data_IF_436540120695
#
_entry.id   IF_436540120695
#
_cell.length_a   1.000
_cell.length_b   1.000
_cell.length_c   1.000
_cell.angle_alpha   90.00
_cell.angle_beta   90.00
_cell.angle_gamma   90.00
#
_symmetry.space_group_name_H-M   'P 1'
#
loop_
_entity.id
_entity.type
_entity.pdbx_description
1 polymer ?
#
# COMPACT_ATOMS: atom_id res chain seq x y z
N UNK A 1 -13.18 13.13 -10.36
CA UNK A 1 -12.42 12.21 -10.66
C UNK A 1 -12.28 11.91 -8.47
N UNK A 2 -13.02 10.90 -8.17
CA UNK A 2 -12.82 10.54 -6.79
C UNK A 2 -10.98 9.92 -6.50
N UNK A 3 -9.99 10.42 -5.75
CA UNK A 3 -9.24 9.66 -5.83
C UNK A 3 -9.46 8.06 -5.34
N UNK A 4 -9.00 7.02 -5.16
CA UNK A 4 -8.58 6.03 -4.94
C UNK A 4 -7.96 5.91 -3.61
N UNK A 5 -8.78 5.22 -2.50
CA UNK A 5 -8.27 5.68 -1.13
C UNK A 5 -6.43 4.72 -1.35
N UNK A 6 -5.89 5.41 -0.79
CA UNK A 6 -4.31 4.83 -0.93
C UNK A 6 -4.24 3.75 -0.04
N UNK A 7 -3.15 2.36 -0.19
CA UNK A 7 -3.15 1.44 0.69
C UNK A 7 -2.13 1.71 1.86
N UNK A 8 -2.29 1.15 2.65
CA UNK A 8 -1.17 2.04 4.11
C UNK A 8 0.13 1.22 3.74
N UNK A 9 1.43 1.68 4.06
CA UNK A 9 2.88 0.56 4.21
C UNK A 9 3.49 1.19 5.67
N UNK A 10 3.90 -0.16 6.27
CA UNK A 10 5.08 -0.06 7.20
C UNK A 10 5.87 0.02 6.84
N UNK A 11 7.33 0.91 6.82
CA UNK A 11 8.16 0.76 6.34
C UNK A 11 9.20 1.29 7.32
N UNK A 12 10.24 0.31 7.69
CA UNK A 12 11.19 0.96 9.30
C UNK A 12 10.55 1.71 10.62
N UNK A 13 9.40 0.89 10.33
CA UNK A 13 8.29 1.38 12.03
C UNK A 13 7.64 2.23 11.72
N UNK A 14 7.31 3.31 10.36
CA UNK A 14 6.78 4.35 9.95
C UNK A 14 5.90 3.98 8.88
N UNK A 15 4.42 3.92 9.22
CA UNK A 15 3.46 4.17 8.71
C UNK A 15 3.31 5.59 7.15
N UNK A 16 3.23 4.99 5.95
CA UNK A 16 2.88 5.62 5.08
C UNK A 16 1.81 5.28 4.13
N UNK A 17 1.52 6.29 3.49
CA UNK A 17 0.23 6.03 2.57
C UNK A 17 1.12 5.59 1.01
N UNK A 18 0.53 4.65 -0.04
CA UNK A 18 1.59 4.44 -0.95
C UNK A 18 0.12 4.39 -1.94
N UNK A 19 0.45 4.56 -3.29
CA UNK A 19 -0.25 4.84 -4.34
C UNK A 19 0.06 2.99 -5.34
N UNK A 20 0.30 2.10 -4.23
CA UNK A 20 0.59 0.53 -4.96
C UNK A 20 -0.94 0.16 -4.57
N UNK A 21 -1.40 -0.95 -5.23
CA UNK A 21 -2.33 -1.69 -4.97
C UNK A 21 -2.28 -3.09 -5.93
N UNK A 22 -1.43 -3.60 -4.66
CA UNK A 22 -1.66 -5.10 -4.80
C UNK A 22 -2.43 -5.99 -5.01
N UNK A 23 -2.81 -6.53 -5.89
CA UNK A 23 -4.03 -7.78 -6.18
C UNK A 23 -3.89 -8.59 -4.78
N UNK A 24 -4.71 -9.03 -4.49
CA UNK A 24 -5.41 -9.95 -3.53
C UNK A 24 -5.21 -11.01 -3.60
N UNK A 25 -4.58 -12.43 -3.28
CA UNK A 25 -5.29 -13.72 -4.04
C UNK A 25 -7.11 -13.88 -3.33
N UNK A 26 -7.69 -14.16 -3.96
CA UNK A 26 -9.11 -14.85 -3.84
C UNK A 26 -9.32 -15.78 -3.54
N UNK A 27 -8.26 -17.09 -3.26
CA UNK A 27 -8.64 -18.28 -2.78
C UNK A 27 -7.15 -18.24 -1.46
N UNK A 28 -6.23 -17.36 -0.86
CA UNK A 28 -6.06 -17.74 0.25
C UNK A 28 -6.54 -18.14 1.55
N UNK A 29 -6.35 -19.04 2.05
CA UNK A 29 -6.52 -19.80 3.36
C UNK A 29 -6.60 -18.33 3.92
N UNK A 30 -5.60 -17.71 4.58
CA UNK A 30 -5.67 -16.66 5.31
C UNK A 30 -6.20 -15.17 5.22
N UNK A 31 -6.94 -15.21 4.07
CA UNK A 31 -7.58 -13.89 3.95
C UNK A 31 -9.32 -14.40 3.29
N UNK A 32 -10.18 -14.11 4.29
CA UNK A 32 -11.95 -14.51 4.05
C UNK A 32 -12.59 -13.11 3.28
N UNK A 33 -13.58 -13.56 2.44
CA UNK A 33 -14.26 -12.70 2.10
C UNK A 33 -15.32 -11.99 3.07
N UNK A 34 -15.93 -11.05 3.11
CA UNK A 34 -16.94 -10.61 4.14
C UNK A 34 -17.99 -10.20 3.88
N UNK A 35 -19.61 -10.51 4.11
CA UNK A 35 -20.24 -10.07 3.37
C UNK A 35 -20.52 -8.50 3.68
N UNK A 36 -21.64 -7.78 2.67
CA UNK A 36 -21.60 -7.00 2.54
C UNK A 36 -22.20 -6.23 4.09
N UNK A 37 -23.04 -7.09 4.69
CA UNK A 37 -23.85 -6.86 5.59
C UNK A 37 -23.06 -6.10 7.17
N UNK A 38 -21.80 -6.81 7.04
CA UNK A 38 -20.68 -7.06 8.75
C UNK A 38 -19.60 -5.45 7.88
N UNK A 39 -19.46 -4.87 7.06
CA UNK A 39 -18.48 -3.79 6.84
C UNK A 39 -19.16 -2.78 7.34
N UNK A 40 -18.96 -2.55 8.76
CA UNK A 40 -19.24 -1.14 9.83
C UNK A 40 -18.34 0.14 9.03
N UNK A 41 -17.35 -0.27 8.26
CA UNK A 41 -16.81 0.86 7.74
C UNK A 41 -16.97 1.88 6.64
N UNK A 42 -17.60 3.27 7.43
CA UNK A 42 -17.79 3.98 6.50
C UNK A 42 -17.21 4.74 5.37
N UNK A 43 -15.89 4.19 5.04
CA UNK A 43 -14.63 4.68 4.27
C UNK A 43 -14.82 3.91 3.04
N UNK A 44 -15.55 2.48 3.34
CA UNK A 44 -15.40 1.16 2.23
C UNK A 44 -16.44 1.27 1.51
N UNK A 45 -17.83 1.89 2.14
CA UNK A 45 -18.91 2.22 1.26
C UNK A 45 -19.11 3.38 0.85
N UNK A 46 -18.13 4.49 0.68
CA UNK A 46 -17.46 5.22 0.27
C UNK A 46 -17.21 5.25 -1.42
N UNK A 47 -18.08 6.39 -2.34
CA UNK A 47 -17.29 6.57 -3.85
C UNK A 47 -16.06 6.62 -3.92
N UNK A 48 -15.13 7.00 -2.91
CA UNK A 48 -13.62 6.79 -2.63
C UNK A 48 -12.43 5.56 -2.75
N UNK A 49 -13.58 4.39 -2.52
CA UNK A 49 -13.15 2.91 -2.06
C UNK A 49 -13.56 2.22 -3.13
N UNK A 50 -13.26 2.06 -4.26
CA UNK A 50 -14.19 1.59 -5.43
C UNK A 50 -13.45 -0.36 -5.57
N UNK A 51 -12.44 -0.29 -4.44
CA UNK A 51 -11.83 -1.52 -4.34
C UNK A 51 -12.02 -2.62 -3.23
N UNK A 52 -13.28 -1.45 -2.35
CA UNK A 52 -13.78 -1.95 -1.02
C UNK A 52 -13.15 -2.56 -0.20
N UNK A 53 -11.88 -2.45 -0.16
CA UNK A 53 -10.85 -2.29 1.03
C UNK A 53 -9.43 -1.80 0.61
N UNK A 54 -9.01 -1.48 2.52
CA UNK A 54 -7.75 -1.41 2.96
C UNK A 54 -6.98 -2.09 3.17
N UNK A 55 -5.85 -2.35 2.64
CA UNK A 55 -4.59 -3.29 3.43
C UNK A 55 -3.64 -2.66 3.84
N UNK A 56 -2.96 -3.23 4.58
CA UNK A 56 -1.99 -2.44 5.44
C UNK A 56 -0.51 -3.64 5.52
N UNK A 57 -0.18 -3.04 4.73
CA UNK A 57 1.59 -3.82 4.27
C UNK A 57 2.53 -3.51 5.39
N UNK A 58 3.47 -4.23 5.53
CA UNK A 58 4.81 -4.03 6.45
C UNK A 58 6.02 -5.10 5.39
N UNK A 59 6.65 -4.19 5.50
CA UNK A 59 8.09 -4.38 4.67
C UNK A 59 9.20 -4.67 6.02
N UNK A 60 9.26 -5.60 6.07
CA UNK A 60 10.67 -6.45 7.22
C UNK A 60 11.49 -7.49 6.69
N UNK A 61 13.10 -7.09 6.86
CA UNK A 61 13.77 -8.38 6.37
C UNK A 61 13.90 -7.99 4.86
N UNK A 62 13.54 -6.86 3.99
CA UNK A 62 13.39 -7.04 2.61
C UNK A 62 11.91 -8.06 2.31
N UNK A 63 11.29 -8.30 3.26
CA UNK A 63 9.88 -9.00 3.01
C UNK A 63 9.25 -7.92 3.12
N UNK A 64 7.92 -8.43 1.86
CA UNK A 64 6.71 -7.79 1.92
C UNK A 64 5.29 -8.56 3.15
N UNK A 65 4.64 -8.13 3.86
CA UNK A 65 3.59 -8.90 4.57
C UNK A 65 2.58 -8.13 4.49
N UNK A 66 1.70 -8.87 4.50
CA UNK A 66 -0.23 -8.48 4.81
C UNK A 66 0.28 -8.84 6.31
N UNK A 67 -0.61 -7.57 6.84
CA UNK A 67 -0.39 -7.26 8.27
C UNK A 67 -1.48 -7.17 8.91
N UNK A 68 -2.47 -6.51 8.12
CA UNK A 68 -4.31 -5.99 8.02
C UNK A 68 -4.79 -6.22 6.84
N UNK A 69 -6.08 -6.35 6.60
CA UNK A 69 -6.79 -5.99 6.06
C UNK A 69 -8.34 -5.85 6.45
N UNK A 70 -8.85 -4.80 5.69
CA UNK A 70 -10.14 -4.04 6.54
C UNK A 70 -10.86 -3.89 5.15
N UNK A 71 -12.38 -4.09 4.85
CA UNK A 71 -13.01 -4.03 3.94
C UNK A 71 -13.61 -5.46 3.60
N UNK A 72 -14.39 -5.72 2.71
CA UNK A 72 -14.63 -7.03 1.74
C UNK A 72 -14.13 -8.21 2.16
N UNK A 73 -12.95 -7.89 2.64
CA UNK A 73 -11.83 -9.06 3.22
C UNK A 73 -11.34 -8.68 4.57
N UNK A 74 -11.23 -9.65 4.89
CA UNK A 74 -10.72 -10.33 6.58
C UNK A 74 -9.36 -10.97 6.59
N UNK A 75 -8.56 -10.88 7.53
CA UNK A 75 -7.73 -11.71 7.99
C UNK A 75 -8.46 -12.99 9.16
N UNK A 76 -7.99 -14.03 8.85
CA UNK A 76 -8.81 -15.29 9.37
C UNK A 76 -7.69 -15.23 10.86
N UNK A 77 -6.63 -15.45 10.82
CA UNK A 77 -5.68 -15.30 12.17
C UNK A 77 -4.70 -14.19 12.64
N UNK A 78 -4.79 -12.99 12.15
CA UNK A 78 -4.54 -11.67 12.31
C UNK A 78 -2.98 -11.98 12.24
N UNK A 79 -2.35 -12.40 11.28
CA UNK A 79 -0.94 -12.95 11.67
C UNK A 79 0.04 -12.74 10.12
N UNK A 80 0.85 -12.03 10.37
CA UNK A 80 1.53 -11.46 9.57
C UNK A 80 1.44 -12.12 7.97
N UNK A 81 1.14 -12.39 6.42
CA UNK A 81 1.15 -13.06 5.73
C UNK A 81 2.19 -12.80 4.67
N UNK A 82 2.98 -13.62 4.38
CA UNK A 82 4.18 -13.17 3.53
C UNK A 82 3.39 -13.33 2.11
N UNK A 83 3.79 -12.14 1.38
CA UNK A 83 2.76 -11.70 0.23
C UNK A 83 3.95 -12.32 -1.19
N UNK A 84 3.55 -13.59 -1.09
CA UNK A 84 4.79 -14.12 -2.21
C UNK A 84 4.36 -13.81 -3.49
N UNK A 85 3.26 -13.48 -3.93
CA UNK A 85 2.35 -13.21 -4.97
C UNK A 85 2.67 -11.78 -5.14
N UNK A 86 2.76 -10.55 -4.75
CA UNK A 86 2.67 -9.63 -5.41
C UNK A 86 4.60 -9.13 -5.65
N UNK A 87 4.13 -8.72 -6.90
CA UNK A 87 5.54 -8.51 -8.04
C UNK A 87 4.96 -6.68 -8.08
N UNK A 88 6.14 -5.88 -7.96
CA UNK A 88 5.72 -4.41 -8.42
C UNK A 88 6.47 -3.50 -8.05
N UNK A 89 6.40 -2.27 -8.29
CA UNK A 89 7.46 -1.32 -7.89
C UNK A 89 6.39 -0.17 -6.32
N UNK A 90 6.74 0.03 -5.39
CA UNK A 90 6.44 0.45 -3.95
C UNK A 90 7.14 1.51 -3.71
N UNK A 91 6.70 3.28 -4.30
CA UNK A 91 7.09 4.34 -4.16
C UNK A 91 6.45 4.58 -2.92
N UNK A 92 7.98 4.38 -1.81
CA UNK A 92 7.58 5.28 -0.29
C UNK A 92 7.99 6.50 -0.80
N UNK A 93 7.10 7.32 -0.21
CA UNK A 93 7.41 9.05 -0.08
C UNK A 93 8.41 9.21 1.16
N UNK A 94 9.07 10.02 1.15
CA UNK A 94 10.54 10.33 2.39
C UNK A 94 10.80 11.64 2.58
N UNK A 95 10.87 12.33 3.47
CA UNK A 95 10.78 14.09 3.88
C UNK A 95 9.49 14.66 3.54
N UNK A 96 9.80 15.89 3.48
CA UNK A 96 8.27 16.18 3.22
C UNK A 96 7.88 16.75 1.46
N UNK A 97 6.50 17.28 1.84
CA UNK A 97 5.46 17.40 0.18
C UNK A 97 6.38 18.69 0.09
N UNK A 98 7.03 18.28 -1.31
CA UNK A 98 7.90 19.55 -2.16
C UNK A 98 6.68 20.01 -2.92
N UNK A 99 5.84 19.81 -3.97
CA UNK A 99 4.74 20.04 -4.82
C UNK A 99 3.71 19.26 -4.50
N UNK A 100 2.66 19.75 -4.81
CA UNK A 100 1.29 19.18 -5.02
C UNK A 100 0.57 19.64 -6.61
N UNK A 101 0.86 18.92 -7.47
CA UNK A 101 0.24 19.78 -9.00
C UNK A 101 -1.66 19.87 -8.81
N UNK A 102 -1.90 20.44 -9.67
CA UNK A 102 -3.47 20.76 -9.83
C UNK A 102 -4.21 19.23 -10.11
N UNK A 103 -3.69 18.04 -10.32
CA UNK A 103 -4.87 16.69 -10.54
C UNK A 103 -4.37 16.03 -8.91
N UNK A 104 -3.77 16.60 -8.00
CA UNK A 104 -3.22 15.57 -7.07
C UNK A 104 -2.19 15.02 -6.52
N UNK A 105 -1.88 15.16 -7.86
CA UNK A 105 -0.52 14.08 -7.43
C UNK A 105 1.05 14.97 -6.84
N UNK A 106 1.92 14.28 -5.56
CA UNK A 106 2.23 14.65 -4.58
C UNK A 106 3.32 14.31 -4.69
N UNK A 107 4.67 15.18 -5.11
CA UNK A 107 5.65 14.75 -5.11
C UNK A 107 6.64 15.19 -3.89
N UNK A 108 7.39 14.00 -3.69
CA UNK A 108 8.20 14.27 -1.83
C UNK A 108 9.15 15.18 -2.39
N UNK A 109 10.30 15.21 -1.23
CA UNK A 109 11.97 15.71 -1.62
C UNK A 109 12.55 14.35 -1.85
N UNK A 110 12.10 13.28 -0.96
CA UNK A 110 13.11 11.79 -1.92
C UNK A 110 12.13 10.47 -1.82
N UNK A 111 12.12 9.55 -2.48
CA UNK A 111 11.17 9.02 -3.03
C UNK A 111 11.76 7.52 -2.80
N UNK A 112 11.67 6.79 -1.86
CA UNK A 112 12.57 5.33 -2.16
C UNK A 112 11.86 4.37 -2.85
N UNK A 113 12.02 4.08 -4.16
CA UNK A 113 11.57 2.83 -5.00
C UNK A 113 11.82 1.59 -4.89
N UNK A 114 10.83 0.64 -4.39
CA UNK A 114 11.83 -0.34 -3.74
C UNK A 114 10.67 -1.33 -4.29
N UNK A 115 11.67 -2.51 -5.43
CA UNK A 115 11.09 -3.43 -6.30
C UNK A 115 11.10 -4.60 -6.11
N UNK A 116 9.49 -4.81 -5.87
CA UNK A 116 9.25 -5.98 -4.98
C UNK A 116 9.37 -7.42 -6.17
N UNK A 117 9.64 -8.27 -6.09
CA UNK A 117 9.00 -9.37 -6.70
C UNK A 117 9.10 -10.59 -6.12
N UNK A 118 8.02 -10.95 -5.94
CA UNK A 118 6.99 -12.42 -5.46
C UNK A 118 7.68 -12.08 -3.86
N UNK A 119 7.26 -10.89 -3.57
CA UNK A 119 6.75 -10.65 -1.84
C UNK A 119 8.31 -9.90 -1.19
N UNK A 120 9.68 -10.24 -2.24
CA UNK A 120 10.50 -10.22 -1.74
C UNK A 120 11.11 -8.63 -2.54
N UNK A 121 11.68 -7.51 -1.45
CA UNK A 121 12.70 -6.69 -1.81
C UNK A 121 13.75 -7.07 -2.54
N UNK A 122 13.97 -6.58 -3.72
CA UNK A 122 15.53 -6.88 -4.80
C UNK A 122 16.09 -5.93 -5.28
N UNK A 123 15.38 -4.87 -4.78
CA UNK A 123 16.57 -3.27 -5.09
C UNK A 123 15.53 -2.53 -4.50
N UNK A 124 16.26 -1.30 -3.75
CA UNK A 124 16.16 -0.15 -3.73
C UNK A 124 16.29 1.04 -4.24
N UNK A 125 16.01 1.87 -4.68
CA UNK A 125 16.84 3.26 -5.64
C UNK A 125 15.78 4.56 -4.84
N UNK A 126 16.66 5.34 -4.31
CA UNK A 126 16.17 6.23 -3.67
C UNK A 126 16.55 7.65 -4.93
N UNK A 127 15.03 8.16 -5.10
CA UNK A 127 14.75 9.35 -6.22
C UNK A 127 15.26 10.41 -5.10
N UNK A 128 16.05 11.77 -5.51
CA UNK A 128 15.74 13.17 -5.06
C UNK A 128 14.86 13.99 -5.75
N UNK A 129 14.10 14.47 -5.51
CA UNK A 129 13.72 15.47 -6.69
C UNK A 129 14.40 16.88 -6.28
N UNK A 130 15.39 17.27 -5.41
CA UNK A 130 15.93 18.07 -5.35
C UNK A 130 17.00 18.01 -6.62
N UNK A 131 17.22 16.91 -7.26
CA UNK A 131 18.38 17.05 -8.55
C UNK A 131 17.75 18.00 -9.86
N UNK A 132 17.08 19.10 -9.49
CA UNK A 132 16.39 19.34 -11.08
C UNK A 132 15.95 20.78 -11.12
N UNK A 133 17.30 22.01 -10.30
CA UNK A 133 17.50 23.13 -10.44
C UNK A 133 19.09 23.61 -10.16
N UNK A 134 19.47 23.34 -11.30
CA UNK A 134 21.03 23.94 -11.65
C UNK A 134 20.81 25.00 -12.80
#
# INVERSE_FOLDING_TARGET
MTAQVDEILIFNGNKTLIAFHPPLPSSHPGIMKVEDSKIADSVIGSTACWRGYIGTWEIQNDRLYLVSIVGCYQMVNDAPIFAHWVSGLICVPQGKLVYCDRSGAKVYEQEIHLRIEQGKVMKSTIIDSNCSQS
#
